data_IF_082935891244
#
_entry.id   IF_082935891244
#
_cell.length_a   1.000
_cell.length_b   1.000
_cell.length_c   1.000
_cell.angle_alpha   90.00
_cell.angle_beta   90.00
_cell.angle_gamma   90.00
#
_symmetry.space_group_name_H-M   'P 1'
#
loop_
_entity.id
_entity.type
_entity.pdbx_description
1 polymer ?
#
# COMPACT_ATOMS: atom_id res chain seq x y z
N UNK A 1 -27.83 64.47 14.63
CA UNK A 1 -28.36 65.69 15.23
C UNK A 1 -29.56 65.76 16.23
N UNK A 2 -29.27 66.79 17.03
CA UNK A 2 -30.56 66.41 18.75
C UNK A 2 -31.71 66.84 17.91
N UNK A 3 -32.61 66.27 18.26
CA UNK A 3 -33.63 66.39 18.06
C UNK A 3 -34.20 68.00 18.85
N UNK A 4 -34.69 69.03 18.73
CA UNK A 4 -34.85 70.29 18.91
C UNK A 4 -35.97 70.44 20.12
N UNK A 5 -36.61 69.60 19.87
CA UNK A 5 -38.18 69.74 20.78
C UNK A 5 -38.31 68.02 20.53
N UNK A 6 -38.82 68.10 22.38
CA UNK A 6 -38.98 66.84 22.97
C UNK A 6 -40.54 66.89 23.07
N UNK A 7 -40.90 65.97 21.58
CA UNK A 7 -42.59 65.47 21.49
C UNK A 7 -42.86 64.48 22.40
N UNK A 8 -42.20 63.82 22.84
CA UNK A 8 -42.60 62.80 24.13
C UNK A 8 -42.40 61.01 23.65
N UNK A 9 -41.68 61.28 22.19
CA UNK A 9 -41.31 59.72 21.67
C UNK A 9 -39.86 59.59 21.20
N UNK A 10 -38.95 60.50 22.10
CA UNK A 10 -37.66 59.96 22.02
C UNK A 10 -37.44 58.78 22.82
N UNK A 11 -37.42 57.55 21.90
CA UNK A 11 -36.46 56.26 22.46
C UNK A 11 -35.75 56.32 22.52
N UNK A 12 -34.49 56.63 23.36
CA UNK A 12 -32.96 56.17 24.28
C UNK A 12 -32.77 54.78 23.59
N UNK A 13 -32.06 54.97 22.85
CA UNK A 13 -30.94 53.46 22.21
C UNK A 13 -30.39 53.03 23.62
N UNK A 14 -30.66 51.66 24.05
CA UNK A 14 -29.61 51.12 24.89
C UNK A 14 -28.78 49.93 23.71
N UNK A 15 -27.26 50.52 23.63
CA UNK A 15 -26.47 50.12 22.97
C UNK A 15 -26.43 49.11 23.27
N UNK A 16 -26.20 47.77 22.33
CA UNK A 16 -25.66 46.72 22.20
C UNK A 16 -25.03 45.54 20.93
N UNK A 17 -25.19 43.94 21.18
CA UNK A 17 -25.61 43.85 19.96
C UNK A 17 -26.81 42.62 20.51
N UNK A 18 -27.35 42.97 19.19
CA UNK A 18 -29.40 42.64 19.03
C UNK A 18 -29.40 41.64 17.97
N UNK A 19 -28.24 40.68 17.67
CA UNK A 19 -28.95 39.24 17.26
C UNK A 19 -28.74 38.13 18.45
N UNK A 20 -29.40 37.65 18.13
CA UNK A 20 -29.45 35.91 19.29
C UNK A 20 -28.42 35.12 19.22
N UNK A 21 -27.79 35.44 17.76
CA UNK A 21 -26.77 33.92 17.60
C UNK A 21 -25.93 34.25 18.42
N UNK A 22 -25.36 35.56 18.40
CA UNK A 22 -24.33 36.52 19.11
C UNK A 22 -24.09 36.14 20.47
N UNK A 23 -22.40 35.50 20.47
CA UNK A 23 -21.99 34.68 22.24
C UNK A 23 -22.27 36.21 22.95
N UNK A 24 -22.30 37.22 22.63
CA UNK A 24 -22.47 38.43 23.81
C UNK A 24 -23.60 39.26 23.47
N UNK A 25 -25.07 38.66 23.10
CA UNK A 25 -26.16 38.98 22.88
C UNK A 25 -26.71 39.65 23.90
N UNK A 26 -27.67 40.61 24.09
CA UNK A 26 -27.95 41.56 24.50
C UNK A 26 -29.46 41.84 24.76
N UNK A 27 -30.77 41.32 25.09
CA UNK A 27 -31.72 40.95 24.98
C UNK A 27 -32.24 42.51 25.38
N UNK A 28 -31.97 43.50 26.19
CA UNK A 28 -32.01 45.19 26.28
C UNK A 28 -31.78 45.93 25.53
N UNK A 29 -30.62 45.64 24.80
CA UNK A 29 -30.14 46.36 23.55
C UNK A 29 -31.66 46.80 22.60
N UNK A 30 -31.70 47.93 22.37
CA UNK A 30 -32.77 48.47 21.24
C UNK A 30 -32.15 49.21 19.99
N UNK A 31 -31.05 48.63 20.20
CA UNK A 31 -30.02 49.48 19.19
C UNK A 31 -28.80 48.52 18.87
N UNK A 32 -28.23 48.26 17.90
CA UNK A 32 -26.93 47.48 17.63
C UNK A 32 -25.80 48.69 17.39
N UNK A 33 -25.10 48.17 18.10
CA UNK A 33 -23.38 49.26 18.04
C UNK A 33 -22.56 48.08 17.36
N UNK A 34 -22.78 47.46 16.91
CA UNK A 34 -21.74 46.65 16.05
C UNK A 34 -20.94 46.10 16.72
N UNK A 35 -20.83 45.56 17.95
CA UNK A 35 -20.48 44.68 18.86
C UNK A 35 -20.62 43.35 19.48
N UNK A 36 -21.55 42.65 18.25
CA UNK A 36 -21.73 41.51 18.32
C UNK A 36 -20.60 40.95 17.85
N UNK A 37 -20.27 39.71 19.02
CA UNK A 37 -19.57 38.39 18.82
C UNK A 37 -19.66 36.97 18.12
N UNK A 38 -19.32 36.89 17.01
CA UNK A 38 -20.30 35.34 17.01
C UNK A 38 -19.12 34.39 17.13
N UNK A 39 -19.87 33.19 17.51
CA UNK A 39 -19.05 31.78 17.57
C UNK A 39 -18.16 31.78 16.60
N UNK A 40 -16.72 31.00 16.40
CA UNK A 40 -15.98 30.85 15.99
C UNK A 40 -16.21 29.78 14.85
N UNK A 41 -16.72 29.66 13.48
CA UNK A 41 -16.76 28.79 13.18
C UNK A 41 -16.03 27.89 12.28
N UNK A 42 -16.33 26.70 11.64
CA UNK A 42 -15.18 26.50 10.50
C UNK A 42 -14.83 27.18 9.24
N UNK A 43 -13.82 27.66 8.88
CA UNK A 43 -13.07 28.09 7.72
C UNK A 43 -12.95 27.18 6.86
N UNK A 44 -13.28 25.95 6.95
CA UNK A 44 -13.13 24.71 6.03
C UNK A 44 -11.37 24.66 6.03
N UNK A 45 -10.56 24.51 6.50
CA UNK A 45 -9.38 24.45 6.07
C UNK A 45 -8.67 23.68 4.89
N UNK A 46 -7.64 24.12 4.14
CA UNK A 46 -7.69 22.66 3.09
C UNK A 46 -6.27 21.98 3.55
N UNK A 47 -6.27 20.60 3.12
CA UNK A 47 -5.20 19.64 3.38
C UNK A 47 -3.87 20.20 3.09
N UNK A 48 -3.20 20.29 4.05
CA UNK A 48 -1.42 20.32 4.15
C UNK A 48 -0.72 19.24 4.48
N UNK A 49 0.36 19.16 3.93
CA UNK A 49 1.90 18.27 4.75
C UNK A 49 1.35 16.88 3.91
N UNK A 50 1.14 17.17 2.09
CA UNK A 50 0.83 16.34 1.48
C UNK A 50 2.38 15.37 1.02
N UNK A 51 2.55 14.10 1.94
CA UNK A 51 3.88 13.61 1.29
C UNK A 51 3.31 11.98 0.65
N UNK A 52 4.26 11.49 0.23
CA UNK A 52 4.26 10.04 -0.04
C UNK A 52 4.81 8.91 0.43
N UNK A 53 4.36 8.14 0.95
CA UNK A 53 4.98 6.09 1.59
C UNK A 53 4.85 4.92 1.11
N UNK A 54 5.38 4.54 1.44
CA UNK A 54 5.24 2.74 0.72
C UNK A 54 4.56 2.97 -0.59
N UNK A 55 5.79 3.34 -1.12
CA UNK A 55 5.88 3.77 -2.82
C UNK A 55 6.78 2.43 -3.10
N UNK A 56 6.03 1.75 -4.32
CA UNK A 56 6.42 0.26 -5.11
C UNK A 56 6.29 1.07 -6.27
N UNK A 57 6.25 -0.27 -7.62
CA UNK A 57 6.01 0.02 -8.73
C UNK A 57 4.71 0.25 -9.10
N UNK A 58 3.90 -0.08 -8.21
CA UNK A 58 2.42 -0.44 -8.60
C UNK A 58 1.46 0.53 -7.40
N UNK A 59 1.89 0.94 -6.93
CA UNK A 59 1.20 1.85 -5.48
C UNK A 59 2.13 2.81 -5.08
N UNK A 60 1.09 3.89 -4.07
CA UNK A 60 1.38 4.83 -3.34
C UNK A 60 0.80 5.24 -2.41
N UNK A 61 1.53 5.42 -0.92
CA UNK A 61 0.65 5.57 0.11
C UNK A 61 0.46 7.33 0.21
N UNK A 62 -0.29 7.92 -0.31
CA UNK A 62 -0.86 9.41 -0.20
C UNK A 62 -1.13 9.86 1.66
N UNK A 63 -0.40 10.86 2.06
CA UNK A 63 -0.63 11.32 3.68
C UNK A 63 -0.87 13.08 3.84
N UNK A 64 -1.74 13.44 4.91
CA UNK A 64 -1.61 14.23 5.31
C UNK A 64 -1.82 14.67 6.46
N UNK A 65 -2.11 16.11 6.62
CA UNK A 65 -1.76 16.65 8.40
C UNK A 65 -3.49 16.37 8.52
N UNK A 66 -3.07 15.79 9.66
CA UNK A 66 -5.25 15.81 10.02
C UNK A 66 -5.04 17.63 10.38
N UNK A 67 -6.79 17.80 10.28
CA UNK A 67 -7.65 18.57 10.00
C UNK A 67 -8.83 19.30 11.20
N UNK A 68 -8.44 17.88 11.84
CA UNK A 68 -9.88 17.61 12.97
C UNK A 68 -9.42 19.33 14.32
N UNK A 69 -10.04 19.91 14.38
CA UNK A 69 -10.33 20.95 15.61
C UNK A 69 -11.71 20.36 16.20
N UNK A 70 -11.84 21.50 17.50
CA UNK A 70 -12.79 21.50 17.73
C UNK A 70 -14.09 22.45 17.47
N UNK A 71 -13.64 23.22 16.66
CA UNK A 71 -14.30 23.48 15.31
C UNK A 71 -14.56 23.31 14.51
N UNK A 72 -13.75 22.62 13.97
CA UNK A 72 -13.94 21.71 12.20
C UNK A 72 -13.56 20.04 12.61
N UNK A 73 -14.63 19.48 12.36
CA UNK A 73 -14.60 17.93 12.24
C UNK A 73 -14.28 17.63 10.54
N UNK A 74 -13.73 16.92 10.06
CA UNK A 74 -13.73 16.16 8.65
C UNK A 74 -14.40 15.41 8.97
N UNK A 75 -15.42 14.99 7.92
CA UNK A 75 -16.32 14.02 7.55
C UNK A 75 -15.80 12.93 6.66
N UNK A 76 -15.43 14.10 5.81
CA UNK A 76 -14.36 12.83 4.15
C UNK A 76 -12.93 13.64 3.74
N UNK A 77 -12.40 13.03 3.18
CA UNK A 77 -11.08 13.50 2.31
C UNK A 77 -11.45 12.60 1.16
N UNK A 78 -10.75 13.34 0.14
CA UNK A 78 -10.68 13.12 -1.17
C UNK A 78 -9.29 13.31 -1.52
N UNK A 79 -8.57 12.51 -2.27
CA UNK A 79 -7.53 12.39 -2.79
C UNK A 79 -8.10 11.97 -4.50
N UNK A 80 -7.42 13.03 -5.46
CA UNK A 80 -7.30 12.94 -6.58
C UNK A 80 -5.71 12.50 -7.25
N UNK A 81 -5.85 12.13 -8.34
CA UNK A 81 -4.63 11.65 -8.81
C UNK A 81 -4.68 11.40 -10.57
N UNK A 82 -3.72 12.05 -11.11
CA UNK A 82 -3.74 11.70 -12.47
C UNK A 82 -2.14 11.35 -12.90
N UNK A 83 -1.66 10.56 -14.38
CA UNK A 83 -0.30 10.46 -14.66
C UNK A 83 -0.11 12.26 -15.47
N UNK A 84 1.22 12.54 -15.16
CA UNK A 84 1.92 13.64 -15.09
C UNK A 84 1.61 14.04 -16.70
N UNK A 85 1.20 15.26 -17.67
CA UNK A 85 0.26 15.44 -18.90
C UNK A 85 -0.52 14.76 -19.09
N UNK A 86 -1.20 13.89 -18.34
CA UNK A 86 -2.82 13.79 -18.79
C UNK A 86 -3.89 15.03 -17.88
N UNK A 87 -5.11 14.94 -18.57
CA UNK A 87 -6.24 15.19 -17.93
C UNK A 87 -7.14 14.94 -17.54
N UNK A 88 -7.22 14.03 -17.09
CA UNK A 88 -7.85 12.83 -16.16
C UNK A 88 -7.70 12.36 -15.16
N UNK A 89 -8.59 12.81 -13.91
CA UNK A 89 -8.21 12.65 -12.78
C UNK A 89 -8.61 11.31 -11.92
N UNK A 90 -8.28 10.22 -11.70
CA UNK A 90 -8.24 9.63 -11.03
C UNK A 90 -9.08 9.79 -9.68
N UNK A 91 -9.79 8.90 -8.63
CA UNK A 91 -10.70 9.70 -7.21
C UNK A 91 -10.19 8.69 -6.39
N UNK A 92 -9.67 8.28 -5.25
CA UNK A 92 -9.77 7.75 -4.37
C UNK A 92 -10.60 8.69 -2.72
N UNK A 93 -11.07 8.13 -1.38
CA UNK A 93 -12.09 9.04 -1.09
C UNK A 93 -11.57 8.19 0.44
N UNK A 94 -11.49 8.79 1.90
CA UNK A 94 -11.29 8.46 2.57
C UNK A 94 -12.66 8.75 3.85
N UNK A 95 -13.64 8.25 4.22
CA UNK A 95 -15.18 8.08 4.73
C UNK A 95 -14.40 6.95 6.01
N UNK A 96 -15.28 7.16 6.79
CA UNK A 96 -15.65 6.85 8.20
C UNK A 96 -17.15 7.05 8.56
N UNK A 97 -17.41 6.35 9.33
CA UNK A 97 -18.93 6.50 10.21
C UNK A 97 -18.95 7.27 11.76
N UNK A 98 -19.82 7.60 11.82
CA UNK A 98 -20.63 8.82 12.96
C UNK A 98 -19.17 9.80 13.17
N UNK A 99 -18.60 10.17 11.88
CA UNK A 99 -17.39 11.03 11.72
C UNK A 99 -17.96 13.17 12.48
N UNK A 100 -19.28 12.77 12.12
CA UNK A 100 -19.74 14.48 12.92
C UNK A 100 -19.35 14.20 14.06
N UNK A 101 -19.27 13.55 15.28
CA UNK A 101 -19.01 13.08 16.80
C UNK A 101 -17.34 13.58 17.00
N UNK A 102 -16.55 12.90 15.99
CA UNK A 102 -15.20 12.52 16.49
C UNK A 102 -14.40 13.24 15.26
N UNK A 103 -14.80 13.26 14.64
CA UNK A 103 -13.97 13.75 13.03
C UNK A 103 -13.17 12.43 12.51
N UNK A 104 -12.97 12.36 11.39
CA UNK A 104 -11.93 11.25 10.24
C UNK A 104 -10.85 11.32 10.67
N UNK A 105 -10.25 10.51 11.67
CA UNK A 105 -9.03 10.28 11.69
C UNK A 105 -7.93 9.93 10.88
N UNK A 106 -8.33 9.41 10.51
CA UNK A 106 -7.52 8.71 8.74
C UNK A 106 -6.77 9.91 8.07
N UNK A 107 -5.54 9.61 7.98
CA UNK A 107 -4.92 11.31 7.31
C UNK A 107 -3.88 9.87 6.27
N UNK A 108 -3.99 9.27 6.19
CA UNK A 108 -3.90 8.68 4.84
C UNK A 108 -4.57 7.77 4.08
N UNK A 109 -4.23 7.83 2.31
CA UNK A 109 -4.77 6.59 1.48
C UNK A 109 -4.07 6.14 0.83
N UNK A 110 -4.50 4.83 0.22
CA UNK A 110 -3.27 4.03 -0.53
C UNK A 110 -4.31 4.01 -1.77
N UNK A 111 -3.13 4.28 -3.04
CA UNK A 111 -3.04 4.27 -4.31
C UNK A 111 -2.92 3.03 -4.60
N UNK A 112 -3.35 2.23 -5.81
CA UNK A 112 -3.59 1.28 -5.82
C UNK A 112 -3.54 1.00 -7.83
N UNK A 113 -2.48 -0.10 -8.26
CA UNK A 113 -2.98 -0.40 -9.78
C UNK A 113 -2.32 0.87 -10.48
N UNK A 114 -1.28 1.67 -10.04
CA UNK A 114 -0.20 2.57 -11.14
C UNK A 114 0.45 1.97 -11.80
N UNK A 115 0.63 2.70 -12.88
CA UNK A 115 1.87 2.29 -13.73
C UNK A 115 3.33 2.57 -13.38
N UNK A 116 3.98 1.58 -13.84
CA UNK A 116 5.37 1.47 -12.80
C UNK A 116 6.29 2.76 -13.90
N UNK A 117 7.47 3.23 -13.34
CA UNK A 117 8.42 4.37 -13.54
C UNK A 117 7.39 5.58 -14.15
N UNK A 118 6.19 5.82 -13.82
CA UNK A 118 5.31 7.02 -13.76
C UNK A 118 5.33 8.18 -12.89
N UNK A 119 5.57 9.27 -13.45
CA UNK A 119 5.25 10.27 -12.58
C UNK A 119 3.93 10.82 -12.45
N UNK A 120 3.08 11.03 -11.23
CA UNK A 120 1.57 11.10 -10.81
C UNK A 120 1.75 12.81 -10.17
N UNK A 121 1.06 13.47 -10.71
CA UNK A 121 0.02 14.53 -10.06
C UNK A 121 -0.68 14.29 -9.02
N UNK A 122 -1.21 14.99 -7.93
CA UNK A 122 -2.00 14.28 -6.66
C UNK A 122 -2.40 16.10 -5.98
N UNK A 123 -3.29 15.69 -5.27
CA UNK A 123 -3.75 16.92 -4.41
C UNK A 123 -5.37 15.91 -3.52
N UNK A 124 -5.54 17.16 -2.93
CA UNK A 124 -6.44 16.56 -1.72
C UNK A 124 -7.79 17.82 -1.46
N UNK A 125 -8.44 17.20 -0.96
CA UNK A 125 -9.90 18.47 -0.36
C UNK A 125 -10.50 17.23 0.73
N UNK A 126 -11.25 18.31 1.81
CA UNK A 126 -11.49 17.77 3.06
C UNK A 126 -13.00 18.33 2.94
N UNK A 127 -13.72 17.93 3.77
CA UNK A 127 -15.34 18.37 3.59
C UNK A 127 -16.01 18.05 5.59
N UNK A 128 -16.50 19.02 5.54
CA UNK A 128 -16.57 19.20 7.43
C UNK A 128 -17.78 19.20 7.60
N UNK A 129 -18.05 18.39 8.81
CA UNK A 129 -19.68 18.58 9.24
C UNK A 129 -20.49 19.70 9.14
N UNK A 130 -19.64 20.46 9.85
CA UNK A 130 -20.14 22.06 10.08
C UNK A 130 -20.32 22.81 8.69
N UNK A 131 -19.53 22.41 8.25
CA UNK A 131 -19.32 23.49 6.73
C UNK A 131 -19.08 23.09 5.36
N UNK A 132 -19.14 23.82 4.31
CA UNK A 132 -18.45 23.60 3.03
C UNK A 132 -17.54 22.60 2.76
N UNK A 133 -17.01 21.85 1.51
CA UNK A 133 -15.56 21.54 1.58
C UNK A 133 -14.73 22.59 1.21
N UNK A 134 -13.34 22.10 2.20
CA UNK A 134 -12.31 22.75 1.50
C UNK A 134 -12.08 23.25 -0.09
N UNK A 135 -11.22 24.38 -0.76
CA UNK A 135 -10.72 23.58 -1.70
C UNK A 135 -9.97 22.70 -1.74
N UNK A 136 -9.42 22.28 -3.06
CA UNK A 136 -8.04 21.63 -3.34
C UNK A 136 -6.78 21.88 -3.05
N UNK A 137 -6.02 21.49 -2.19
CA UNK A 137 -4.24 21.75 -2.07
C UNK A 137 -3.43 21.86 -3.05
N UNK A 138 -2.83 22.50 -3.06
CA UNK A 138 -1.54 22.84 -4.45
C UNK A 138 -1.49 21.24 -4.35
N UNK A 139 -1.14 21.19 -5.94
CA UNK A 139 -0.32 19.99 -6.50
C UNK A 139 0.84 19.65 -5.62
N UNK A 140 1.59 18.19 -5.77
CA UNK A 140 2.24 17.70 -5.22
C UNK A 140 2.67 16.67 -6.31
N UNK A 141 3.60 16.02 -6.77
CA UNK A 141 3.79 14.59 -7.39
C UNK A 141 4.83 13.75 -6.84
N UNK A 142 4.95 12.46 -7.38
CA UNK A 142 5.85 10.88 -7.29
C UNK A 142 5.93 10.52 -8.52
N UNK A 143 7.19 9.64 -8.32
CA UNK A 143 7.33 9.06 -9.33
C UNK A 143 6.91 7.40 -8.70
N UNK A 144 5.99 6.52 -9.58
CA UNK A 144 6.57 5.37 -8.93
C UNK A 144 7.73 4.72 -9.63
N UNK A 145 8.25 3.46 -8.59
CA UNK A 145 9.61 2.72 -8.70
C UNK A 145 10.00 2.01 -10.63
N UNK A 146 10.67 1.58 -10.76
CA UNK A 146 11.02 0.69 -11.72
C UNK A 146 10.21 -0.66 -11.31
N UNK A 147 9.54 -1.74 -12.58
CA UNK A 147 9.18 -2.83 -12.11
C UNK A 147 10.66 -3.65 -11.14
N UNK A 148 10.39 -4.62 -10.23
CA UNK A 148 10.93 -5.29 -9.65
C UNK A 148 11.11 -6.44 -10.87
N UNK A 149 12.67 -6.82 -10.77
CA UNK A 149 12.58 -7.61 -12.15
C UNK A 149 12.74 -9.18 -11.27
N UNK A 150 12.14 -10.42 -12.21
CA UNK A 150 12.59 -11.47 -11.84
C UNK A 150 13.69 -12.26 -11.83
N UNK A 151 14.35 -13.19 -11.24
CA UNK A 151 15.70 -13.49 -11.33
C UNK A 151 15.28 -14.76 -12.81
N UNK A 152 16.31 -14.68 -13.41
CA UNK A 152 16.09 -15.56 -15.00
C UNK A 152 16.93 -16.69 -14.59
N UNK A 153 16.54 -17.60 -15.76
CA UNK A 153 17.10 -18.69 -15.93
C UNK A 153 17.43 -20.05 -14.46
N UNK A 154 16.29 -19.97 -13.71
CA UNK A 154 16.28 -20.76 -12.95
C UNK A 154 16.02 -22.11 -13.13
N UNK A 155 16.96 -23.32 -12.76
CA UNK A 155 17.30 -24.32 -13.21
C UNK A 155 17.54 -25.39 -11.56
N UNK A 156 17.44 -26.29 -11.07
CA UNK A 156 17.75 -27.00 -10.53
C UNK A 156 18.83 -28.35 -10.95
N UNK A 157 19.72 -29.00 -10.27
CA UNK A 157 20.36 -30.04 -10.31
C UNK A 157 20.46 -31.10 -9.00
N UNK A 158 20.13 -32.20 -9.47
CA UNK A 158 20.68 -32.76 -8.40
C UNK A 158 21.63 -33.48 -7.79
N UNK A 159 22.01 -33.27 -6.26
CA UNK A 159 23.17 -33.11 -5.88
C UNK A 159 23.35 -34.77 -5.20
N UNK A 160 22.18 -35.12 -4.79
CA UNK A 160 22.30 -36.79 -4.41
C UNK A 160 20.22 -36.99 -4.58
N UNK A 161 19.89 -38.40 -3.77
CA UNK A 161 18.68 -38.65 -3.72
C UNK A 161 18.18 -37.75 -2.97
N UNK A 162 17.94 -36.90 -2.10
CA UNK A 162 17.55 -36.21 -1.18
C UNK A 162 17.90 -34.91 -1.50
N UNK A 163 18.86 -34.50 -1.98
CA UNK A 163 19.36 -32.83 -2.14
C UNK A 163 19.17 -32.38 -3.27
N UNK A 164 18.98 -30.95 -3.44
CA UNK A 164 18.79 -30.86 -5.12
C UNK A 164 19.53 -29.04 -5.07
N UNK A 165 20.10 -28.78 -5.76
CA UNK A 165 20.57 -27.09 -5.98
C UNK A 165 20.27 -26.52 -6.55
N UNK A 166 19.48 -25.02 -6.56
CA UNK A 166 18.52 -24.32 -7.37
C UNK A 166 19.86 -23.50 -7.53
N UNK A 167 19.78 -23.10 -9.16
CA UNK A 167 20.55 -22.02 -9.31
C UNK A 167 19.59 -21.06 -10.19
N UNK A 168 20.55 -19.64 -10.42
CA UNK A 168 19.56 -18.52 -11.46
C UNK A 168 20.99 -17.99 -11.55
N UNK A 169 20.09 -16.89 -12.68
CA UNK A 169 21.03 -15.50 -13.40
C UNK A 169 20.33 -14.26 -12.69
N UNK A 170 21.22 -13.22 -11.88
CA UNK A 170 20.76 -12.11 -11.67
C UNK A 170 20.39 -11.94 -12.70
N UNK A 171 19.06 -10.62 -12.85
CA UNK A 171 18.65 -9.50 -13.60
C UNK A 171 19.89 -8.20 -13.57
N UNK A 172 19.79 -8.06 -14.85
CA UNK A 172 20.56 -6.53 -14.89
C UNK A 172 20.38 -5.18 -13.82
N UNK A 173 18.62 -5.17 -13.32
CA UNK A 173 18.38 -4.50 -12.24
C UNK A 173 18.43 -4.89 -10.73
N UNK A 174 18.57 -4.04 -9.92
CA UNK A 174 19.26 -4.74 -8.50
C UNK A 174 17.56 -5.17 -7.86
N UNK A 175 17.94 -6.42 -6.76
CA UNK A 175 16.74 -6.94 -5.88
C UNK A 175 17.25 -7.23 -4.27
N UNK A 176 16.61 -7.39 -3.58
CA UNK A 176 17.10 -7.67 -2.18
C UNK A 176 17.42 -8.96 -1.94
N UNK A 177 16.23 -10.45 -2.32
CA UNK A 177 15.99 -11.32 -2.15
C UNK A 177 15.19 -12.13 -3.34
N UNK A 178 15.59 -13.13 -3.22
CA UNK A 178 14.83 -14.53 -4.28
C UNK A 178 14.33 -15.55 -3.01
N UNK A 179 12.70 -15.79 -3.21
CA UNK A 179 12.14 -16.63 -2.31
C UNK A 179 11.43 -17.70 -3.21
N UNK A 180 12.40 -19.02 -3.30
CA UNK A 180 11.95 -20.19 -4.42
C UNK A 180 10.79 -21.03 -3.24
N UNK A 181 9.62 -21.35 -4.11
CA UNK A 181 8.77 -22.09 -3.38
C UNK A 181 8.58 -23.71 -4.38
N UNK A 182 8.68 -24.43 -3.89
CA UNK A 182 8.27 -26.08 -4.67
C UNK A 182 7.79 -27.05 -3.85
N UNK A 183 7.16 -27.81 -4.19
CA UNK A 183 6.30 -29.13 -3.68
C UNK A 183 6.26 -30.35 -4.21
N UNK A 184 6.25 -31.26 -4.21
CA UNK A 184 5.89 -32.50 -4.93
C UNK A 184 4.67 -32.34 -6.29
N UNK A 185 5.08 -32.92 -7.07
CA UNK A 185 4.22 -32.72 -8.56
C UNK A 185 3.40 -33.24 -8.22
N UNK A 186 1.93 -33.42 -7.61
CA UNK A 186 0.75 -33.68 -7.60
C UNK A 186 -0.38 -32.90 -6.49
N UNK A 187 -1.49 -33.28 -7.18
CA UNK A 187 -2.41 -32.04 -7.19
C UNK A 187 -3.08 -32.16 -5.87
N UNK A 188 -3.05 -30.86 -5.09
CA UNK A 188 -3.18 -30.88 -3.90
C UNK A 188 -2.13 -30.94 -2.58
N UNK A 189 -0.88 -31.30 -3.14
CA UNK A 189 0.58 -31.37 -2.38
C UNK A 189 1.09 -29.69 -1.86
N UNK A 190 0.86 -29.52 -0.43
CA UNK A 190 1.70 -28.71 0.39
C UNK A 190 2.91 -28.00 -0.45
N UNK A 191 2.95 -26.57 -0.53
CA UNK A 191 3.70 -25.48 -0.37
C UNK A 191 4.97 -25.44 0.13
N UNK A 192 6.36 -25.53 0.17
CA UNK A 192 7.63 -25.58 0.95
C UNK A 192 8.40 -24.55 0.47
N UNK A 193 9.47 -24.31 0.79
CA UNK A 193 10.75 -23.17 0.54
C UNK A 193 12.05 -23.88 0.32
N UNK A 194 12.89 -23.42 -0.49
CA UNK A 194 14.39 -23.75 -0.53
C UNK A 194 14.76 -22.22 -0.09
N UNK A 195 15.60 -22.40 1.73
CA UNK A 195 15.86 -21.35 1.76
C UNK A 195 15.23 -20.39 3.34
N UNK A 196 14.43 -21.45 3.40
CA UNK A 196 13.31 -20.16 4.45
C UNK A 196 12.83 -19.01 3.79
N UNK A 197 12.96 -17.64 4.35
CA UNK A 197 12.45 -16.67 4.11
C UNK A 197 12.92 -16.02 2.82
N UNK A 198 14.30 -16.72 2.24
CA UNK A 198 14.37 -16.10 1.12
C UNK A 198 16.27 -15.93 1.26
N UNK A 199 16.19 -15.94 -0.60
CA UNK A 199 18.24 -16.47 -0.73
C UNK A 199 18.53 -14.88 -0.70
N UNK A 200 19.26 -14.00 -0.02
CA UNK A 200 19.56 -12.91 0.03
C UNK A 200 20.49 -12.77 -1.28
N UNK A 201 20.72 -11.65 -2.25
CA UNK A 201 21.41 -11.38 -3.00
C UNK A 201 22.87 -10.88 -2.34
N UNK A 202 24.36 -11.23 -2.56
CA UNK A 202 24.32 -11.60 -4.22
C UNK A 202 24.59 -13.45 -4.23
N UNK A 203 23.96 -14.25 -3.14
CA UNK A 203 23.68 -15.48 -3.68
C UNK A 203 22.85 -15.82 -5.03
N UNK A 204 23.86 -16.81 -5.91
CA UNK A 204 23.16 -17.41 -6.88
C UNK A 204 22.83 -18.47 -7.17
N UNK A 205 22.92 -19.37 -5.74
CA UNK A 205 22.71 -20.76 -5.75
C UNK A 205 21.68 -21.10 -4.11
N UNK A 206 21.22 -22.23 -3.70
CA UNK A 206 20.43 -22.49 -2.97
C UNK A 206 20.25 -24.20 -2.63
N UNK A 207 20.84 -24.65 -2.01
CA UNK A 207 20.61 -26.38 -1.62
C UNK A 207 19.30 -26.53 -1.04
N UNK A 208 18.82 -27.85 -1.54
CA UNK A 208 17.45 -28.00 -0.50
C UNK A 208 17.60 -29.38 -0.13
N UNK A 209 17.28 -29.64 0.79
CA UNK A 209 17.46 -31.01 1.78
C UNK A 209 16.32 -31.55 1.99
N UNK A 210 16.38 -33.09 2.46
CA UNK A 210 15.22 -33.59 3.02
C UNK A 210 14.06 -33.78 1.60
N UNK A 211 14.88 -33.90 0.36
CA UNK A 211 13.82 -34.29 -0.58
C UNK A 211 13.74 -36.23 -0.59
N UNK A 212 12.74 -36.49 -1.31
CA UNK A 212 12.18 -37.73 -1.22
C UNK A 212 13.02 -38.40 -2.54
N UNK A 213 14.16 -39.49 -2.69
CA UNK A 213 14.16 -40.70 -3.94
C UNK A 213 13.32 -41.03 -4.59
N UNK A 214 13.53 -40.62 -5.88
CA UNK A 214 12.45 -40.98 -7.04
C UNK A 214 11.22 -40.27 -6.82
N UNK A 215 11.19 -38.88 -5.97
CA UNK A 215 9.84 -38.37 -5.88
C UNK A 215 9.89 -36.93 -7.02
N UNK A 216 8.83 -36.59 -8.31
CA UNK A 216 8.70 -35.79 -9.05
C UNK A 216 8.48 -34.35 -8.35
N UNK A 217 8.92 -33.34 -8.48
CA UNK A 217 8.68 -32.18 -8.23
C UNK A 217 8.81 -30.70 -8.62
N UNK A 218 7.72 -29.89 -8.27
CA UNK A 218 8.03 -28.71 -9.39
C UNK A 218 8.54 -27.39 -8.59
N UNK A 219 8.95 -26.03 -9.07
CA UNK A 219 9.63 -25.04 -8.41
C UNK A 219 9.16 -23.94 -9.01
N UNK A 220 9.10 -22.65 -8.39
CA UNK A 220 8.99 -21.48 -9.41
C UNK A 220 10.09 -20.46 -7.89
N UNK A 221 10.25 -19.16 -8.46
CA UNK A 221 10.26 -18.50 -7.67
C UNK A 221 10.37 -16.91 -8.23
N UNK A 222 10.13 -15.83 -7.31
CA UNK A 222 9.86 -14.87 -7.29
C UNK A 222 11.27 -14.04 -6.50
N UNK A 223 11.11 -12.91 -7.05
CA UNK A 223 12.35 -11.51 -6.06
C UNK A 223 11.45 -10.63 -5.36
N UNK A 224 12.07 -10.44 -4.22
CA UNK A 224 11.63 -9.11 -3.83
C UNK A 224 12.90 -7.86 -3.97
N UNK A 225 12.52 -6.75 -4.22
CA UNK A 225 13.76 -5.81 -4.57
C UNK A 225 13.61 -5.00 -2.98
N UNK A 226 12.66 -5.36 -1.87
CA UNK A 226 13.07 -4.48 -0.35
C UNK A 226 13.67 -5.51 0.24
N UNK A 227 14.61 -5.37 1.15
CA UNK A 227 15.36 -6.39 1.98
C UNK A 227 14.35 -6.83 2.92
N UNK A 228 13.22 -6.25 3.68
CA UNK A 228 12.11 -6.68 4.65
C UNK A 228 10.78 -7.17 3.82
N UNK A 229 10.96 -7.79 2.84
CA UNK A 229 9.96 -8.31 1.69
C UNK A 229 8.79 -7.02 1.55
N UNK A 230 7.76 -7.52 1.87
CA UNK A 230 6.46 -6.84 1.66
C UNK A 230 5.90 -6.84 0.05
N UNK A 231 5.07 -5.33 -0.48
CA UNK A 231 4.42 -5.11 -1.49
C UNK A 231 5.86 -5.16 -2.92
N UNK A 232 7.05 -4.36 -2.34
CA UNK A 232 7.50 -4.10 -3.45
C UNK A 232 8.44 -5.69 -4.05
N UNK A 233 8.29 -6.36 -5.15
CA UNK A 233 8.66 -7.78 -5.41
C UNK A 233 7.79 -8.02 -7.06
N UNK A 234 8.69 -8.87 -7.55
CA UNK A 234 8.15 -9.11 -9.07
C UNK A 234 6.37 -9.44 -9.37
N UNK A 235 6.19 -8.91 -10.19
CA UNK A 235 4.75 -8.99 -10.76
C UNK A 235 4.02 -10.48 -10.72
N UNK A 236 5.00 -11.41 -10.69
CA UNK A 236 4.28 -12.84 -10.95
C UNK A 236 5.92 -13.58 -10.67
N UNK A 237 5.30 -15.11 -9.88
CA UNK A 237 6.28 -15.99 -9.84
C UNK A 237 6.88 -16.81 -11.32
N UNK A 238 7.70 -16.91 -11.34
CA UNK A 238 8.36 -17.38 -12.48
C UNK A 238 7.75 -18.56 -13.42
N UNK A 239 7.78 -19.43 -14.23
CA UNK A 239 7.44 -20.27 -14.76
C UNK A 239 7.69 -21.34 -13.52
N UNK A 240 7.03 -22.43 -13.85
CA UNK A 240 7.49 -23.90 -13.13
C UNK A 240 8.77 -24.71 -13.48
N UNK A 241 9.38 -24.70 -13.39
CA UNK A 241 10.53 -26.08 -13.26
C UNK A 241 10.57 -27.20 -13.14
N UNK A 242 10.21 -28.37 -13.50
CA UNK A 242 10.29 -29.25 -13.14
C UNK A 242 11.45 -30.51 -12.84
N UNK A 243 11.35 -31.58 -12.28
CA UNK A 243 12.42 -32.32 -12.05
C UNK A 243 12.04 -33.49 -11.25
N UNK A 244 12.75 -35.02 -11.28
CA UNK A 244 12.51 -35.99 -10.66
C UNK A 244 13.64 -36.44 -9.76
N UNK A 245 13.53 -36.36 -8.44
CA UNK A 245 15.13 -36.67 -7.84
C UNK A 245 15.50 -37.98 -7.90
N UNK A 246 17.11 -38.32 -8.54
CA UNK A 246 16.97 -39.26 -8.40
C UNK A 246 16.70 -40.67 -7.53
N UNK A 247 16.57 -41.81 -8.01
CA UNK A 247 16.32 -43.34 -7.02
C UNK A 247 17.42 -43.20 -6.14
N UNK A 248 16.85 -44.80 -5.20
CA UNK A 248 18.14 -45.01 -4.46
C UNK A 248 18.78 -46.13 -5.36
N UNK A 249 19.79 -45.76 -5.12
CA UNK A 249 21.01 -47.09 -6.21
C UNK A 249 20.54 -48.09 -4.92
N UNK A 250 20.03 -49.12 -5.42
CA UNK A 250 19.82 -50.53 -4.91
C UNK A 250 21.79 -51.17 -4.81
N UNK A 251 22.44 -51.56 -4.55
CA UNK A 251 24.03 -52.06 -4.63
C UNK A 251 23.12 -53.67 -4.74
N UNK A 252 23.34 -54.05 -5.51
CA UNK A 252 23.15 -55.39 -5.93
C UNK A 252 24.84 -56.42 -4.89
N UNK A 253 25.19 -56.73 -4.05
CA UNK A 253 25.87 -57.62 -3.34
C UNK A 253 26.14 -58.51 -4.51
N UNK A 254 27.38 -59.41 -4.91
CA UNK A 254 27.01 -60.19 -5.80
C UNK A 254 27.39 -61.39 -5.05
N UNK A 255 26.84 -61.49 -3.78
CA UNK A 255 27.30 -62.77 -2.99
C UNK A 255 26.08 -63.85 -3.17
N UNK A 256 24.90 -63.42 -3.36
CA UNK A 256 24.11 -64.23 -3.43
C UNK A 256 22.48 -64.34 -4.57
N UNK A 257 22.51 -65.09 -5.38
CA UNK A 257 22.09 -65.83 -6.63
C UNK A 257 20.48 -65.71 -6.38
N UNK A 258 19.61 -64.36 -6.42
CA UNK A 258 18.50 -64.92 -6.89
C UNK A 258 18.00 -63.46 -7.36
N UNK A 259 18.35 -62.99 -8.79
CA UNK A 259 17.69 -61.91 -10.05
C UNK A 259 15.89 -61.89 -9.84
N UNK A 260 15.37 -60.93 -8.92
CA UNK A 260 14.10 -60.99 -8.59
C UNK A 260 13.86 -59.42 -8.59
N UNK A 261 13.58 -59.12 -10.12
CA UNK A 261 13.45 -57.88 -9.95
C UNK A 261 14.86 -56.20 -10.78
N UNK A 262 15.09 -56.60 -11.93
CA UNK A 262 16.52 -55.69 -11.89
C UNK A 262 15.59 -54.68 -12.89
N UNK A 263 15.29 -53.63 -12.29
CA UNK A 263 14.54 -52.52 -13.11
C UNK A 263 16.25 -51.30 -13.65
N UNK A 264 16.13 -51.35 -14.80
CA UNK A 264 17.32 -50.69 -15.79
C UNK A 264 16.94 -49.53 -15.80
N UNK A 265 17.37 -48.15 -15.43
CA UNK A 265 16.91 -47.10 -15.81
C UNK A 265 18.31 -46.69 -16.89
N UNK A 266 17.42 -46.34 -17.90
CA UNK A 266 18.63 -45.46 -18.78
C UNK A 266 19.52 -44.19 -18.34
N UNK A 267 20.49 -44.48 -18.72
CA UNK A 267 21.66 -43.49 -18.46
C UNK A 267 21.22 -42.31 -19.24
N UNK A 268 21.07 -40.82 -18.75
CA UNK A 268 21.07 -39.64 -19.33
C UNK A 268 22.06 -39.31 -20.25
N UNK A 269 22.13 -39.19 -21.34
CA UNK A 269 23.25 -38.54 -21.84
C UNK A 269 23.07 -36.88 -22.44
#
# INVERSE_FOLDING_TARGET
>A
SAANTNNGTCVYCTYGCIDPSAMNYNASATCDDGSCIYPPTCNSPVPTGLSVTDLTHDRAKVNWASLNTSLCLVEMYRVQYKELGTNVWSTKTALGSGLCNFGLTTTSKMLWNLTPSTTYEYRAKAWYCSASASTFSSLSAFTTLDPCPNVLNLAVSSGSNTQATFSWTAPTAPYSFVRIKLRVDSVGSAWFTAGGYGVMYPALTRNKNGLTAGQSYLASSRTWCHPLGGPYKALSWSPFIFWTQPGTLIRIDSENSAIENLTIYPNPS
#
